data_IF_198048468868
#
_entry.id   IF_198048468868
#
_cell.length_a   1.000
_cell.length_b   1.000
_cell.length_c   1.000
_cell.angle_alpha   90.00
_cell.angle_beta   90.00
_cell.angle_gamma   90.00
#
_symmetry.space_group_name_H-M   'P 1'
#
loop_
_entity.id
_entity.type
_entity.pdbx_description
1 polymer ?
#
# COMPACT_ATOMS: atom_id res chain seq x y z
N UNK A 1 -10.73 -1.05 23.70
CA UNK A 1 -10.14 -0.84 22.90
C UNK A 1 -8.99 -0.42 23.58
N UNK A 2 -7.95 -0.43 22.58
CA UNK A 2 -6.44 -0.49 23.22
C UNK A 2 -6.08 1.52 23.25
N UNK A 3 -5.09 1.33 23.93
CA UNK A 3 -4.36 2.46 24.23
C UNK A 3 -3.77 3.07 22.66
N UNK A 4 -3.73 4.03 22.24
CA UNK A 4 -3.22 4.59 20.89
C UNK A 4 -2.51 5.89 21.51
N UNK A 5 -1.56 6.54 20.39
CA UNK A 5 -0.72 7.52 20.06
C UNK A 5 -1.70 8.12 18.52
N UNK A 6 -1.79 8.62 17.77
CA UNK A 6 -2.39 9.07 16.52
C UNK A 6 -1.83 10.48 16.01
N UNK A 7 -1.16 10.35 15.59
CA UNK A 7 -0.30 11.45 14.34
C UNK A 7 -0.38 11.80 13.22
N UNK A 8 -1.28 12.62 12.19
CA UNK A 8 -1.61 11.96 11.05
C UNK A 8 -0.99 13.48 10.38
N UNK A 9 0.32 13.88 10.40
CA UNK A 9 0.80 15.29 10.15
C UNK A 9 0.49 15.56 8.51
N UNK A 10 0.38 14.90 7.71
CA UNK A 10 0.14 15.20 5.84
C UNK A 10 -0.95 15.58 5.67
N UNK A 11 -0.60 17.02 5.36
CA UNK A 11 -1.73 17.81 4.39
C UNK A 11 -1.92 17.26 3.62
N UNK A 12 -3.26 17.41 3.26
CA UNK A 12 -4.38 16.87 2.14
C UNK A 12 -4.84 18.09 1.68
N UNK A 13 -4.75 17.49 0.49
CA UNK A 13 -4.82 19.19 -0.79
C UNK A 13 -5.69 18.09 -1.81
N UNK A 14 -7.32 18.22 -1.44
CA UNK A 14 -8.07 16.94 -2.20
C UNK A 14 -8.67 18.03 -3.23
N UNK A 15 -8.82 17.35 -4.57
CA UNK A 15 -10.44 17.60 -5.59
C UNK A 15 -9.47 18.59 -6.80
N UNK A 16 -9.96 18.80 -8.09
CA UNK A 16 -9.80 19.36 -9.04
C UNK A 16 -9.32 20.25 -8.94
N UNK A 17 -7.50 20.40 -9.68
CA UNK A 17 -6.80 21.87 -10.16
C UNK A 17 -6.44 21.97 -8.27
N UNK A 18 -6.18 20.69 -7.74
CA UNK A 18 -5.30 21.06 -6.65
C UNK A 18 -3.91 21.45 -6.89
N UNK A 19 -3.58 20.93 -7.80
CA UNK A 19 -1.85 21.28 -8.26
C UNK A 19 -1.49 22.63 -7.90
N UNK A 20 -2.29 23.74 -8.15
CA UNK A 20 -2.47 24.98 -7.90
C UNK A 20 -1.62 26.10 -6.71
N UNK A 21 -2.00 24.73 -5.77
CA UNK A 21 -1.53 25.30 -4.49
C UNK A 21 -0.05 24.40 -3.83
N UNK A 22 0.55 23.68 -5.16
CA UNK A 22 1.53 22.64 -4.65
C UNK A 22 3.16 23.87 -4.25
N UNK A 23 2.96 25.12 -5.24
CA UNK A 23 4.54 25.69 -4.65
C UNK A 23 4.16 26.49 -3.17
N UNK A 24 3.34 26.88 -2.41
CA UNK A 24 2.56 27.23 -1.18
C UNK A 24 3.25 26.63 0.26
N UNK A 25 3.38 24.82 -0.67
CA UNK A 25 3.69 23.53 0.54
C UNK A 25 5.29 23.43 0.12
N UNK A 26 5.78 24.31 -0.53
CA UNK A 26 7.56 24.06 -0.79
C UNK A 26 8.52 25.00 -0.19
N UNK A 27 8.93 25.17 0.61
CA UNK A 27 9.91 26.30 0.79
C UNK A 27 10.38 26.84 -0.20
N UNK A 28 10.86 28.03 0.04
CA UNK A 28 10.98 28.92 -0.94
C UNK A 28 12.91 28.74 -1.59
N UNK A 29 13.15 28.58 -0.90
CA UNK A 29 14.70 28.48 -1.10
C UNK A 29 15.14 26.30 -1.56
N UNK A 30 14.08 25.80 -1.66
CA UNK A 30 14.01 24.43 -1.80
C UNK A 30 15.10 24.10 -2.96
N UNK A 31 16.12 23.01 -3.26
CA UNK A 31 16.22 22.39 -3.87
C UNK A 31 15.28 21.47 -4.57
N UNK A 32 14.76 20.93 -5.22
CA UNK A 32 13.53 20.11 -5.15
C UNK A 32 14.12 18.84 -6.69
N UNK A 33 14.05 17.93 -6.15
CA UNK A 33 14.68 16.60 -6.55
C UNK A 33 12.76 16.05 -7.06
N UNK A 34 12.16 15.92 -8.34
CA UNK A 34 11.10 15.30 -8.88
C UNK A 34 11.54 13.69 -8.86
N UNK A 35 10.77 12.81 -8.45
CA UNK A 35 10.93 11.33 -8.33
C UNK A 35 9.34 11.10 -9.20
N UNK A 36 9.62 10.06 -10.64
CA UNK A 36 8.31 9.69 -10.63
C UNK A 36 8.96 8.50 -11.66
N UNK A 37 8.65 7.62 -12.05
CA UNK A 37 8.32 6.03 -12.57
C UNK A 37 8.41 5.94 -13.90
N UNK A 38 7.91 5.30 -15.05
CA UNK A 38 8.64 5.07 -16.24
C UNK A 38 8.25 5.95 -17.11
N UNK A 39 7.61 7.57 -16.97
CA UNK A 39 7.02 8.30 -18.01
C UNK A 39 5.64 8.32 -17.87
N UNK A 40 4.49 7.56 -17.44
CA UNK A 40 3.19 8.09 -17.58
C UNK A 40 2.85 9.53 -17.15
N UNK A 41 3.49 10.28 -16.35
CA UNK A 41 2.89 11.50 -15.63
C UNK A 41 4.00 12.56 -17.12
N UNK A 42 4.33 12.20 -17.34
CA UNK A 42 5.07 12.54 -18.98
C UNK A 42 3.59 12.91 -20.05
N UNK A 43 3.67 11.86 -20.13
CA UNK A 43 2.19 11.36 -21.61
C UNK A 43 1.45 12.57 -21.26
N UNK A 44 1.27 11.90 -19.81
CA UNK A 44 -0.58 12.47 -19.19
C UNK A 44 -0.64 14.06 -18.92
N UNK A 45 0.50 14.60 -19.14
CA UNK A 45 1.00 16.16 -18.94
C UNK A 45 0.86 16.62 -17.57
N UNK A 46 1.22 15.18 -16.04
CA UNK A 46 0.86 15.92 -15.19
C UNK A 46 2.11 16.25 -14.74
N UNK A 47 3.40 15.68 -15.12
CA UNK A 47 4.74 16.40 -14.54
C UNK A 47 4.94 18.05 -15.31
N UNK A 48 4.31 18.21 -16.68
CA UNK A 48 4.18 19.30 -17.06
C UNK A 48 3.71 20.17 -16.54
N UNK A 49 2.70 20.12 -15.51
CA UNK A 49 1.69 20.66 -14.42
C UNK A 49 2.53 20.80 -13.48
N UNK A 50 3.34 19.99 -12.50
CA UNK A 50 4.07 20.13 -11.64
C UNK A 50 5.22 20.91 -11.87
N UNK A 51 5.74 20.99 -13.14
CA UNK A 51 6.48 21.76 -13.72
C UNK A 51 6.53 23.43 -13.33
N UNK A 52 5.37 23.58 -14.33
CA UNK A 52 4.39 24.62 -14.12
C UNK A 52 4.48 25.31 -12.65
N UNK A 53 3.89 24.57 -12.02
CA UNK A 53 3.29 25.21 -10.41
C UNK A 53 4.48 25.17 -9.35
N UNK A 54 5.73 24.59 -10.31
CA UNK A 54 7.21 24.85 -9.52
C UNK A 54 7.49 26.03 -9.84
N UNK A 55 7.31 26.81 -11.43
CA UNK A 55 8.35 27.64 -11.75
C UNK A 55 8.68 28.74 -10.78
N UNK A 56 10.30 28.82 -11.36
CA UNK A 56 10.93 29.84 -10.31
C UNK A 56 11.62 29.20 -9.15
N UNK A 57 11.69 28.07 -8.85
CA UNK A 57 12.56 26.70 -8.18
C UNK A 57 13.52 25.90 -8.33
N UNK A 58 14.75 25.72 -7.95
CA UNK A 58 15.64 24.77 -8.66
C UNK A 58 15.00 23.71 -8.60
N UNK A 59 14.80 23.01 -9.54
CA UNK A 59 14.69 21.91 -9.76
C UNK A 59 15.10 20.85 -10.33
N UNK A 60 15.03 19.54 -9.97
CA UNK A 60 15.97 18.59 -10.77
C UNK A 60 14.46 17.29 -10.79
N UNK A 61 15.29 16.50 -11.55
CA UNK A 61 14.23 15.48 -12.20
C UNK A 61 15.24 14.19 -11.96
N UNK A 62 14.17 12.56 -11.20
CA UNK A 62 14.65 11.11 -11.58
C UNK A 62 13.19 10.68 -11.83
N UNK A 63 13.50 10.02 -13.09
CA UNK A 63 12.53 9.04 -13.60
C UNK A 63 13.05 7.49 -13.70
N UNK A 64 11.98 6.50 -13.71
CA UNK A 64 12.46 5.32 -13.86
C UNK A 64 12.39 4.56 -12.34
N UNK A 65 11.92 5.40 -11.68
CA UNK A 65 11.69 4.38 -10.54
C UNK A 65 10.30 3.30 -10.89
N UNK A 66 10.93 2.14 -11.00
CA UNK A 66 9.76 0.42 -11.22
C UNK A 66 8.71 0.40 -10.38
N UNK A 67 7.42 -0.55 -10.97
CA UNK A 67 7.04 -1.06 -10.04
C UNK A 67 7.86 -1.83 -9.40
N UNK A 68 7.28 -2.05 -7.17
CA UNK A 68 8.12 -2.67 -6.77
C UNK A 68 9.87 -1.94 -6.21
N UNK A 69 9.73 -1.27 -5.99
CA UNK A 69 11.13 -0.23 -6.69
C UNK A 69 12.09 -0.67 -5.77
N UNK A 70 13.23 -0.69 -6.30
CA UNK A 70 14.66 -1.65 -6.35
C UNK A 70 15.41 -0.79 -5.92
N UNK A 71 16.44 -0.95 -4.74
CA UNK A 71 17.21 -0.53 -3.98
C UNK A 71 18.26 -0.13 -5.05
N UNK A 72 18.33 -0.98 -5.95
CA UNK A 72 19.74 -0.32 -6.91
C UNK A 72 19.30 0.57 -8.12
N UNK A 73 17.94 0.67 -8.41
CA UNK A 73 17.78 1.74 -8.70
C UNK A 73 17.19 3.30 -8.01
N UNK A 74 16.92 2.82 -7.04
CA UNK A 74 16.73 3.74 -6.13
C UNK A 74 18.47 4.78 -5.72
N UNK A 75 19.62 3.92 -5.24
CA UNK A 75 20.70 4.10 -5.09
C UNK A 75 21.38 4.78 -6.21
N UNK A 76 20.85 5.18 -7.28
CA UNK A 76 20.94 6.13 -8.04
C UNK A 76 20.48 7.34 -7.55
N UNK A 77 19.38 7.74 -7.44
CA UNK A 77 18.73 8.78 -6.80
C UNK A 77 19.43 9.40 -5.45
N UNK A 78 19.47 8.01 -4.73
CA UNK A 78 20.46 8.65 -3.67
C UNK A 78 21.46 9.78 -4.06
N UNK A 79 22.45 8.92 -4.66
CA UNK A 79 23.67 9.59 -5.18
C UNK A 79 23.64 10.71 -6.06
N UNK A 80 22.71 11.08 -6.54
CA UNK A 80 21.75 12.33 -7.05
C UNK A 80 21.70 13.56 -6.15
N UNK A 81 20.62 12.91 -4.81
CA UNK A 81 20.17 13.58 -3.92
C UNK A 81 21.50 14.73 -3.05
N UNK A 82 22.97 13.58 -2.66
CA UNK A 82 23.34 14.18 -1.97
C UNK A 82 24.54 15.09 -2.35
N UNK A 83 24.62 14.46 -4.51
CA UNK A 83 26.17 15.39 -4.72
C UNK A 83 25.20 16.86 -5.23
N UNK A 84 24.20 16.94 -5.68
CA UNK A 84 23.06 18.04 -5.63
C UNK A 84 22.53 18.83 -4.80
N UNK A 85 22.94 18.50 -3.38
CA UNK A 85 22.27 18.88 -2.46
C UNK A 85 20.83 19.14 -1.85
N UNK A 86 20.09 17.92 -2.41
CA UNK A 86 18.55 18.15 -2.48
C UNK A 86 18.00 18.54 -1.24
N UNK A 87 17.20 19.24 -1.08
CA UNK A 87 16.82 19.59 0.35
C UNK A 87 15.41 19.14 0.20
N UNK A 88 14.61 19.36 -0.63
CA UNK A 88 13.24 18.12 -0.68
C UNK A 88 13.11 17.22 -1.78
N UNK A 89 12.43 16.42 -1.48
CA UNK A 89 11.99 15.26 -3.01
C UNK A 89 10.15 15.51 -2.70
N UNK A 90 10.13 15.80 -4.34
CA UNK A 90 8.74 15.38 -4.65
C UNK A 90 8.19 14.12 -5.29
N UNK A 91 7.69 13.36 -4.69
CA UNK A 91 7.02 12.07 -5.40
C UNK A 91 5.55 12.38 -6.82
N UNK A 92 5.96 12.24 -7.71
CA UNK A 92 4.97 12.18 -8.96
C UNK A 92 4.55 10.92 -8.96
N UNK A 93 3.32 10.08 -8.76
CA UNK A 93 3.04 9.08 -8.97
C UNK A 93 2.44 8.21 -8.47
N UNK A 94 2.46 6.77 -8.29
CA UNK A 94 1.84 5.59 -7.50
C UNK A 94 2.53 5.56 -6.24
N UNK A 95 1.77 4.51 -5.52
CA UNK A 95 2.78 3.47 -4.17
C UNK A 95 4.42 3.46 -4.42
N UNK A 96 4.67 2.76 -5.46
CA UNK A 96 6.13 2.47 -5.81
C UNK A 96 6.75 4.13 -5.93
N UNK A 97 6.59 4.63 -6.55
CA UNK A 97 7.10 6.21 -6.43
C UNK A 97 7.05 6.19 -5.08
N UNK A 98 5.89 6.67 -4.42
CA UNK A 98 6.22 7.27 -3.08
C UNK A 98 7.41 6.66 -2.12
N UNK A 99 7.00 5.13 -2.36
CA UNK A 99 8.12 4.11 -1.12
C UNK A 99 9.57 4.51 -1.74
N UNK A 100 9.80 4.35 -3.08
CA UNK A 100 11.06 4.62 -3.27
C UNK A 100 11.44 5.92 -2.80
N UNK A 101 10.75 6.79 -2.97
CA UNK A 101 10.96 8.54 -2.34
C UNK A 101 11.45 8.48 -0.78
N UNK A 102 10.32 7.61 -0.25
CA UNK A 102 10.71 7.96 0.92
C UNK A 102 12.06 7.05 1.62
N UNK A 103 12.37 5.79 0.96
CA UNK A 103 13.76 5.52 1.00
C UNK A 103 14.75 6.30 0.59
N UNK A 104 14.45 7.15 -0.46
CA UNK A 104 15.31 7.82 -1.00
C UNK A 104 15.92 9.06 0.11
N UNK A 105 14.84 9.74 0.50
CA UNK A 105 14.69 10.56 1.71
C UNK A 105 15.67 10.12 3.00
N UNK A 106 15.53 9.03 3.75
CA UNK A 106 16.34 8.64 4.32
C UNK A 106 17.58 8.09 4.04
N UNK A 107 17.65 7.22 2.71
CA UNK A 107 19.09 7.11 2.81
C UNK A 107 20.28 8.12 2.33
N UNK A 108 19.71 9.08 1.80
CA UNK A 108 20.28 10.87 1.57
C UNK A 108 20.86 11.19 2.50
N UNK A 109 20.56 11.01 4.09
CA UNK A 109 20.98 10.93 5.29
C UNK A 109 21.36 9.82 6.25
N UNK A 110 21.39 8.64 5.23
CA UNK A 110 22.33 8.00 6.39
C UNK A 110 24.00 8.10 6.38
N UNK A 111 24.12 7.19 7.06
CA UNK A 111 26.08 7.44 6.80
C UNK A 111 26.76 6.61 5.54
N UNK A 112 27.12 7.25 4.95
CA UNK A 112 28.02 7.19 3.89
C UNK A 112 28.86 5.75 3.41
N UNK A 113 29.06 5.59 5.17
CA UNK A 113 30.32 4.33 5.12
C UNK A 113 29.54 3.32 5.69
N UNK A 114 28.05 3.14 5.79
CA UNK A 114 27.00 1.76 5.60
C UNK A 114 26.02 1.73 4.48
N UNK A 115 25.84 0.63 4.86
CA UNK A 115 25.33 0.24 3.24
C UNK A 115 23.46 0.65 3.83
N UNK A 116 22.77 1.45 2.54
CA UNK A 116 21.09 1.80 3.06
C UNK A 116 20.46 0.94 3.26
N UNK A 117 20.66 -0.52 2.60
CA UNK A 117 19.75 -1.82 3.23
C UNK A 117 19.74 -2.30 4.51
N UNK A 118 20.63 -1.36 5.18
CA UNK A 118 20.19 -1.19 6.68
C UNK A 118 19.22 -0.75 7.33
N UNK A 119 18.29 0.09 6.55
CA UNK A 119 17.52 0.76 6.91
C UNK A 119 16.40 -0.61 6.90
N UNK A 120 16.04 -1.30 6.10
CA UNK A 120 14.91 -2.59 5.57
C UNK A 120 15.36 -3.62 6.76
N UNK A 121 16.78 -3.91 7.16
CA UNK A 121 16.50 -4.81 8.30
C UNK A 121 16.35 -4.27 9.59
N UNK A 122 17.04 -3.26 10.15
CA UNK A 122 16.27 -2.27 10.94
C UNK A 122 15.19 -2.09 11.49
N UNK A 123 14.10 -2.06 10.41
CA UNK A 123 12.83 -2.04 10.06
C UNK A 123 12.93 -0.01 10.26
N UNK A 124 13.71 0.88 9.22
CA UNK A 124 14.05 1.79 10.22
C UNK A 124 13.90 2.44 11.33
N UNK A 125 14.34 1.94 12.15
CA UNK A 125 14.69 2.03 13.59
C UNK A 125 15.77 2.78 14.07
N UNK A 126 17.11 2.85 12.27
CA UNK A 126 17.74 3.57 12.81
C UNK A 126 18.18 4.99 12.34
N UNK A 127 16.61 5.16 11.62
CA UNK A 127 16.69 6.65 10.49
C UNK A 127 16.93 7.38 11.76
N UNK A 128 17.79 8.35 11.54
CA UNK A 128 17.35 10.19 12.31
C UNK A 128 17.31 10.69 11.48
N UNK A 129 16.75 10.75 10.87
CA UNK A 129 16.39 12.15 9.81
C UNK A 129 16.30 11.91 8.16
N UNK A 130 15.21 12.59 7.84
CA UNK A 130 15.53 12.37 6.45
C UNK A 130 15.25 13.61 5.49
N UNK A 131 15.46 13.85 4.57
CA UNK A 131 14.83 14.44 3.22
C UNK A 131 13.20 15.35 3.32
N UNK A 132 13.08 16.11 3.79
CA UNK A 132 11.49 16.48 3.94
C UNK A 132 10.54 16.03 2.01
N UNK A 133 9.65 15.59 2.36
CA UNK A 133 9.17 15.39 1.40
C UNK A 133 7.79 15.18 0.98
N UNK A 134 7.04 15.68 -0.18
CA UNK A 134 5.42 16.00 -0.51
C UNK A 134 5.05 14.68 -1.42
N UNK A 135 4.15 14.70 -2.02
CA UNK A 135 3.35 13.65 -3.41
C UNK A 135 2.44 14.66 -4.04
N UNK A 136 2.21 14.67 -5.57
CA UNK A 136 1.38 14.32 -5.98
C UNK A 136 0.63 13.50 -6.85
N UNK A 137 -0.28 12.36 -5.94
CA UNK A 137 -0.62 11.11 -6.04
C UNK A 137 -1.30 11.13 -7.85
N UNK A 138 -1.21 9.98 -8.14
CA UNK A 138 -1.86 9.50 -9.62
C UNK A 138 -2.24 7.98 -10.02
N UNK A 139 -2.29 7.44 -8.66
CA UNK A 139 -2.64 6.03 -8.49
C UNK A 139 -2.91 5.77 -6.91
N UNK A 140 -4.31 6.09 -6.65
CA UNK A 140 -4.40 5.36 -5.39
C UNK A 140 -4.66 4.21 -5.19
N UNK A 141 -3.68 3.47 -3.93
CA UNK A 141 -3.85 2.48 -3.75
C UNK A 141 -3.11 2.02 -2.15
N UNK A 142 -1.95 2.19 -2.07
CA UNK A 142 -0.95 1.84 -0.85
C UNK A 142 -1.46 3.08 0.13
N UNK A 143 -2.08 4.18 0.20
CA UNK A 143 -2.30 5.36 1.18
C UNK A 143 -0.73 5.74 1.19
N UNK A 144 0.67 5.28 0.81
CA UNK A 144 1.77 5.96 0.85
C UNK A 144 2.00 7.33 1.00
N UNK A 145 1.05 7.89 0.10
CA UNK A 145 0.78 9.61 0.39
C UNK A 145 0.78 9.85 1.85
N UNK A 146 0.51 9.53 2.82
CA UNK A 146 -0.37 9.42 4.11
C UNK A 146 0.26 8.94 5.25
N UNK A 147 1.09 8.28 4.87
CA UNK A 147 1.59 6.86 6.01
C UNK A 147 3.40 7.60 5.93
N UNK A 148 3.48 6.80 7.16
CA UNK A 148 5.46 6.62 7.08
C UNK A 148 6.10 5.13 6.97
N UNK A 149 5.58 4.85 6.32
CA UNK A 149 5.70 3.08 5.90
C UNK A 149 6.42 2.99 4.15
N UNK A 150 6.82 2.04 3.91
CA UNK A 150 7.41 2.02 2.67
C UNK A 150 8.16 0.60 2.62
N UNK A 151 7.82 0.02 1.47
CA UNK A 151 8.44 -1.24 0.48
C UNK A 151 9.27 -1.16 -0.24
N UNK A 152 10.74 -1.59 -0.67
CA UNK A 152 11.45 -1.91 -1.14
C UNK A 152 11.62 -2.91 -1.74
N UNK A 153 12.27 -3.76 -2.71
CA UNK A 153 12.98 -4.73 -3.20
C UNK A 153 14.56 -4.90 -3.46
N UNK A 154 14.94 -6.05 -3.05
CA UNK A 154 16.40 -5.98 -3.59
C UNK A 154 16.10 -7.04 -4.51
N UNK A 155 16.95 -6.69 -6.14
CA UNK A 155 16.77 -7.51 -6.90
C UNK A 155 18.14 -8.52 -6.79
N UNK A 156 19.24 -8.25 -6.28
CA UNK A 156 20.24 -9.22 -6.19
C UNK A 156 19.92 -10.46 -5.14
N UNK A 157 19.30 -9.88 -3.98
CA UNK A 157 18.97 -10.85 -3.18
C UNK A 157 17.91 -11.55 -2.88
N UNK A 158 16.80 -10.95 -4.00
CA UNK A 158 15.09 -11.49 -4.23
C UNK A 158 14.63 -10.91 -2.93
N UNK A 159 14.96 -10.08 -2.09
CA UNK A 159 14.36 -9.64 -1.31
C UNK A 159 13.12 -8.65 -1.46
N UNK A 160 11.78 -8.67 -0.68
CA UNK A 160 10.92 -7.85 -0.42
C UNK A 160 11.05 -7.46 0.50
N UNK A 161 11.33 -6.17 1.65
CA UNK A 161 11.07 -5.54 2.98
C UNK A 161 10.43 -4.41 3.25
N UNK A 162 9.89 -4.54 4.42
CA UNK A 162 8.89 -2.61 4.51
C UNK A 162 9.42 -2.11 5.68
N UNK A 163 9.81 -0.91 5.70
CA UNK A 163 10.36 -0.08 6.97
C UNK A 163 9.24 0.70 7.46
N UNK A 164 9.61 1.56 8.45
CA UNK A 164 8.40 2.68 9.09
C UNK A 164 9.85 3.87 9.95
N UNK A 165 9.50 4.99 9.57
CA UNK A 165 9.50 6.14 10.29
C UNK A 165 8.61 7.20 9.79
N UNK A 166 8.56 7.79 10.42
CA UNK A 166 7.85 9.23 11.28
C UNK A 166 8.65 10.09 10.39
N UNK A 167 10.08 10.17 10.21
CA UNK A 167 11.08 10.98 9.51
C UNK A 167 10.66 11.20 7.59
N UNK A 168 10.01 9.73 7.08
CA UNK A 168 9.61 9.99 5.70
C UNK A 168 8.36 10.12 5.64
N UNK A 169 7.43 10.26 6.48
CA UNK A 169 5.84 11.05 6.27
C UNK A 169 5.74 11.73 5.18
N UNK A 170 5.23 11.96 4.40
CA UNK A 170 5.03 13.07 3.15
C UNK A 170 4.66 14.22 4.45
N UNK A 171 4.96 15.16 3.96
CA UNK A 171 4.45 17.02 4.46
C UNK A 171 3.13 16.85 4.20
N UNK A 172 2.90 16.83 2.73
CA UNK A 172 1.80 16.76 1.77
C UNK A 172 1.48 16.48 0.88
N UNK A 173 0.48 15.98 0.60
CA UNK A 173 -0.19 15.23 -1.15
C UNK A 173 -1.29 16.20 -1.40
N UNK A 174 -0.88 15.84 -2.75
CA UNK A 174 -1.81 16.45 -3.70
C UNK A 174 -3.22 15.51 -4.36
N UNK A 175 -4.03 15.22 -3.98
CA UNK A 175 -4.53 14.29 -4.67
C UNK A 175 -6.05 14.41 -5.60
N UNK A 176 -5.56 15.06 -6.59
CA UNK A 176 -6.69 15.17 -7.54
C UNK A 176 -7.18 13.88 -8.27
N UNK A 177 -8.55 13.43 -8.75
CA UNK A 177 -8.90 12.50 -9.07
C UNK A 177 -9.45 12.49 -10.37
N UNK A 178 -9.29 13.26 -11.26
CA UNK A 178 -9.04 13.82 -12.32
C UNK A 178 -7.44 12.85 -13.02
N UNK A 179 -6.51 13.18 -12.28
CA UNK A 179 -5.48 12.46 -12.89
C UNK A 179 -5.32 10.74 -12.23
N UNK A 180 -6.54 10.30 -12.24
CA UNK A 180 -6.51 8.94 -12.58
C UNK A 180 -7.34 8.05 -13.42
N UNK A 181 -8.08 9.40 -14.40
CA UNK A 181 -8.94 9.05 -15.86
C UNK A 181 -8.02 8.02 -16.09
N UNK A 182 -6.64 8.42 -16.63
CA UNK A 182 -5.81 7.76 -17.67
C UNK A 182 -5.30 6.34 -17.55
N UNK A 183 -5.77 6.27 -16.28
CA UNK A 183 -4.90 4.62 -15.51
C UNK A 183 -5.61 3.61 -16.02
N UNK A 184 -4.79 2.76 -16.44
CA UNK A 184 -5.31 1.37 -16.83
C UNK A 184 -5.94 1.09 -16.16
N UNK A 185 -7.51 -0.30 -17.05
CA UNK A 185 -8.32 -1.22 -16.11
C UNK A 185 -7.88 -1.82 -14.73
N UNK A 186 -6.69 -3.03 -15.20
CA UNK A 186 -5.74 -3.73 -14.48
C UNK A 186 -4.80 -2.83 -13.08
N UNK A 187 -4.84 -1.38 -13.31
CA UNK A 187 -3.94 -0.57 -11.81
C UNK A 187 -5.29 -0.29 -11.15
N UNK A 188 -6.15 0.21 -11.71
CA UNK A 188 -7.37 0.46 -11.01
C UNK A 188 -8.35 -0.48 -9.84
N UNK A 189 -8.27 -1.29 -10.94
CA UNK A 189 -8.37 -2.56 -10.07
C UNK A 189 -7.12 -2.72 -9.30
N UNK A 190 -6.49 -2.92 -9.35
CA UNK A 190 -5.32 -3.21 -8.25
C UNK A 190 -5.30 -2.19 -7.03
N UNK A 191 -5.38 -1.24 -7.28
CA UNK A 191 -5.28 0.02 -6.30
C UNK A 191 -6.55 0.01 -5.35
N UNK A 192 -8.14 -0.60 -5.80
CA UNK A 192 -9.07 -0.43 -5.23
C UNK A 192 -9.00 -2.21 -4.36
N UNK A 193 -8.56 -3.63 -4.95
CA UNK A 193 -8.01 -4.60 -4.11
C UNK A 193 -7.07 -4.39 -2.80
N UNK A 194 -5.91 -3.46 -3.55
CA UNK A 194 -4.88 -3.14 -2.16
C UNK A 194 -5.51 -2.49 -1.06
N UNK A 195 -6.32 -1.64 -1.45
CA UNK A 195 -7.07 -0.67 -0.40
C UNK A 195 -8.33 -1.77 0.57
N UNK A 196 -8.82 -2.50 -0.30
CA UNK A 196 -9.75 -3.11 0.94
C UNK A 196 -9.05 -4.01 1.83
N UNK A 197 -8.14 -5.02 1.06
CA UNK A 197 -7.31 -5.76 1.79
C UNK A 197 -6.36 -5.30 3.26
N UNK A 198 -5.87 -3.64 2.77
CA UNK A 198 -5.17 -2.86 3.81
C UNK A 198 -6.58 -2.82 4.93
N UNK A 199 -8.13 -2.60 4.55
CA UNK A 199 -8.88 -2.04 5.69
C UNK A 199 -9.34 -3.20 6.39
N UNK A 200 -9.26 -4.50 5.68
CA UNK A 200 -9.76 -5.78 6.29
C UNK A 200 -8.71 -6.31 7.09
N UNK A 201 -7.35 -6.40 7.00
CA UNK A 201 -6.54 -6.57 7.91
C UNK A 201 -5.91 -5.54 9.53
N UNK A 202 -6.80 -4.89 9.29
CA UNK A 202 -6.64 -3.71 10.29
C UNK A 202 -8.44 -3.86 11.15
N UNK A 203 -9.48 -4.38 10.52
CA UNK A 203 -10.73 -4.73 10.67
C UNK A 203 -11.06 -6.46 11.44
N UNK A 204 -10.65 -6.86 10.25
CA UNK A 204 -10.64 -8.79 10.46
C UNK A 204 -10.46 -9.43 11.40
N UNK A 205 -10.17 -9.07 12.69
CA UNK A 205 -8.90 -9.38 13.84
C UNK A 205 -10.07 -9.97 15.04
N UNK A 206 -9.79 -9.62 16.25
CA UNK A 206 -10.55 -10.05 17.32
C UNK A 206 -11.24 -8.15 17.93
N UNK A 207 -12.72 -8.21 18.71
CA UNK A 207 -13.08 -7.69 18.94
C UNK A 207 -12.20 -6.60 20.07
N UNK A 208 -12.31 -5.95 20.35
CA UNK A 208 -11.78 -4.59 21.51
C UNK A 208 -12.84 -3.00 21.12
N UNK A 209 -14.26 -3.80 21.30
CA UNK A 209 -14.94 -2.72 21.41
C UNK A 209 -14.58 -1.17 20.72
N UNK A 210 -13.87 -0.90 19.21
CA UNK A 210 -13.32 0.14 18.51
C UNK A 210 -14.70 0.44 17.64
N UNK A 211 -15.67 0.46 18.24
CA UNK A 211 -16.83 1.08 17.42
C UNK A 211 -16.65 2.17 16.36
N UNK A 212 -15.85 3.24 16.81
CA UNK A 212 -15.65 3.86 15.31
C UNK A 212 -14.64 4.14 14.15
N UNK A 213 -13.39 2.87 14.79
CA UNK A 213 -12.57 2.37 13.40
C UNK A 213 -13.57 1.27 13.20
N UNK A 214 -14.04 0.42 13.76
CA UNK A 214 -15.22 -0.67 12.82
C UNK A 214 -15.90 -0.30 12.00
N UNK A 215 -16.69 1.23 12.49
CA UNK A 215 -17.79 2.33 10.98
C UNK A 215 -16.77 2.69 9.94
N UNK A 216 -15.81 3.20 10.59
CA UNK A 216 -14.90 4.05 9.25
C UNK A 216 -14.38 2.92 8.57
N UNK A 217 -14.10 1.41 9.28
CA UNK A 217 -13.72 0.35 8.03
C UNK A 217 -14.83 -0.06 7.24
N UNK A 218 -16.19 -0.37 7.93
CA UNK A 218 -17.18 -0.87 7.18
C UNK A 218 -17.40 0.27 6.49
N UNK A 219 -17.54 1.89 6.32
CA UNK A 219 -17.58 2.76 5.20
C UNK A 219 -16.82 2.60 4.17
N UNK A 220 -15.44 2.33 4.19
CA UNK A 220 -14.14 2.20 3.61
C UNK A 220 -14.56 1.50 2.48
N UNK A 221 -14.88 -0.26 3.16
CA UNK A 221 -15.09 -1.45 2.67
C UNK A 221 -16.11 -1.40 1.56
N UNK A 222 -17.68 -0.65 1.83
CA UNK A 222 -18.25 -0.38 1.27
C UNK A 222 -18.60 0.28 0.09
N UNK A 223 -17.47 1.29 0.13
CA UNK A 223 -17.59 2.43 -0.65
C UNK A 223 -16.32 1.70 -1.49
N UNK A 224 -15.55 1.07 -1.28
CA UNK A 224 -14.98 0.28 -2.22
C UNK A 224 -15.62 -0.88 -3.16
N UNK A 225 -16.53 -1.15 -2.56
CA UNK A 225 -17.46 -2.56 -3.61
C UNK A 225 -18.38 -1.84 -4.26
N UNK A 226 -19.28 -0.63 -3.58
CA UNK A 226 -19.75 0.14 -4.66
C UNK A 226 -19.15 0.48 -5.59
N UNK A 227 -18.21 1.73 -5.81
CA UNK A 227 -17.27 2.45 -6.42
C UNK A 227 -16.44 1.71 -7.67
N UNK A 228 -15.63 0.93 -6.90
CA UNK A 228 -14.52 -0.02 -7.35
C UNK A 228 -15.46 -0.48 -8.84
N UNK A 229 -16.13 -1.28 -9.38
CA UNK A 229 -16.63 -1.80 -10.52
C UNK A 229 -17.17 -0.65 -11.42
N UNK A 230 -17.65 0.71 -10.60
CA UNK A 230 -18.33 1.78 -11.58
C UNK A 230 -17.22 2.55 -12.20
N UNK A 231 -15.78 2.50 -11.32
CA UNK A 231 -14.92 3.21 -11.85
C UNK A 231 -14.21 2.09 -12.98
N UNK A 232 -13.98 1.24 -13.35
CA UNK A 232 -13.77 0.41 -14.91
C UNK A 232 -14.73 0.45 -16.00
N UNK A 233 -16.56 0.56 -15.33
CA UNK A 233 -17.43 1.42 -16.53
C UNK A 233 -17.06 2.83 -16.49
N UNK A 234 -16.94 3.36 -15.80
CA UNK A 234 -17.22 4.57 -16.10
C UNK A 234 -15.50 5.71 -15.40
N UNK A 235 -14.86 5.81 -16.29
CA UNK A 235 -13.92 5.81 -16.00
C UNK A 235 -13.22 7.09 -15.32
N UNK A 236 -14.10 8.15 -16.41
CA UNK A 236 -14.11 9.62 -16.01
C UNK A 236 -15.02 10.25 -15.04
N UNK A 237 -15.90 9.34 -13.82
CA UNK A 237 -17.00 9.38 -13.19
C UNK A 237 -15.64 10.37 -12.13
N UNK A 238 -15.96 11.42 -12.00
CA UNK A 238 -15.40 11.96 -11.04
C UNK A 238 -15.45 11.89 -9.70
N UNK A 239 -17.03 11.89 -9.08
CA UNK A 239 -17.52 11.23 -7.70
C UNK A 239 -16.59 9.77 -7.62
N UNK A 240 -16.83 8.87 -8.53
CA UNK A 240 -16.22 7.54 -8.41
C UNK A 240 -14.87 7.57 -7.91
N UNK A 241 -14.03 8.25 -8.66
CA UNK A 241 -12.92 8.25 -8.72
C UNK A 241 -12.34 8.98 -7.49
N UNK A 242 -12.96 10.20 -6.37
CA UNK A 242 -12.80 10.89 -5.44
C UNK A 242 -13.33 9.81 -4.89
N UNK A 243 -14.24 9.01 -4.56
CA UNK A 243 -14.52 8.17 -3.00
C UNK A 243 -13.41 6.84 -3.25
N UNK A 244 -13.11 6.48 -4.23
CA UNK A 244 -12.00 5.62 -4.24
C UNK A 244 -10.49 5.77 -3.84
N UNK A 245 -10.46 7.75 -4.42
CA UNK A 245 -8.66 7.83 -4.11
C UNK A 245 -9.26 8.39 -2.58
N UNK A 246 -10.03 9.08 -2.20
CA UNK A 246 -10.02 9.03 -0.72
C UNK A 246 -10.39 7.84 0.33
N UNK A 247 -10.89 6.51 -0.15
CA UNK A 247 -10.86 5.51 0.73
C UNK A 247 -9.72 4.72 0.68
N UNK A 248 -8.71 4.85 -0.58
CA UNK A 248 -7.48 4.05 -0.47
C UNK A 248 -6.36 5.18 0.50
N UNK A 249 -6.86 6.53 0.72
CA UNK A 249 -5.91 7.22 1.42
C UNK A 249 -6.03 7.04 2.97
N UNK A 250 -7.60 6.85 3.36
CA UNK A 250 -7.94 6.14 4.42
C UNK A 250 -7.81 5.00 5.27
N UNK A 251 -7.87 4.25 4.40
CA UNK A 251 -7.55 2.37 4.17
C UNK A 251 -6.21 2.32 5.26
N UNK A 252 -5.21 3.27 5.26
CA UNK A 252 -3.88 3.15 5.11
C UNK A 252 -3.26 4.34 6.06
N UNK A 253 -3.83 5.50 6.64
CA UNK A 253 -3.33 6.78 7.26
C UNK A 253 -2.96 6.58 8.75
N UNK A 254 -3.67 5.38 9.41
CA UNK A 254 -3.22 4.61 10.57
C UNK A 254 -4.26 4.91 11.45
N UNK A 255 -5.48 5.84 11.28
CA UNK A 255 -6.72 6.00 11.22
C UNK A 255 -7.44 4.85 12.04
N UNK A 256 -7.78 3.59 11.34
CA UNK A 256 -8.66 3.52 11.18
C UNK A 256 -8.37 1.83 11.74
N UNK A 257 -6.96 2.02 12.14
CA UNK A 257 -5.83 1.40 13.09
C UNK A 257 -5.84 1.58 14.25
N UNK A 258 -5.97 2.53 14.87
CA UNK A 258 -5.75 3.15 16.04
C UNK A 258 -6.68 2.64 16.95
N UNK A 259 -5.59 1.97 17.93
CA UNK A 259 -6.40 1.49 19.10
C UNK A 259 -7.00 0.36 18.96
N UNK A 260 -6.87 -0.47 17.73
CA UNK A 260 -7.28 -2.36 17.42
C UNK A 260 -6.79 -3.30 16.74
N UNK A 261 -6.31 -4.27 16.84
CA UNK A 261 -5.43 -5.23 16.65
C UNK A 261 -5.39 -4.83 14.63
N UNK A 262 -4.66 -5.29 14.56
CA UNK A 262 -4.03 -5.80 13.11
C UNK A 262 -2.92 -7.20 12.69
N UNK A 263 -3.28 -7.33 11.49
CA UNK A 263 -3.09 -8.80 11.07
C UNK A 263 -1.95 -8.49 10.43
N UNK A 264 -1.82 -8.16 9.16
CA UNK A 264 -0.60 -7.98 8.03
C UNK A 264 -0.20 -8.99 7.84
N UNK A 265 -0.59 -10.58 7.97
CA UNK A 265 -0.06 -11.72 7.44
C UNK A 265 -0.42 -11.98 6.07
N UNK A 266 -1.56 -11.45 5.64
CA UNK A 266 -1.80 -11.40 3.98
C UNK A 266 -0.86 -10.63 3.23
N UNK A 267 -0.32 -9.57 3.60
CA UNK A 267 0.76 -8.61 3.41
C UNK A 267 1.97 -9.34 3.09
N UNK A 268 2.53 -9.77 4.63
CA UNK A 268 3.94 -10.54 4.55
C UNK A 268 3.51 -11.61 3.90
N UNK A 269 2.92 -12.97 4.00
CA UNK A 269 2.99 -13.68 2.78
C UNK A 269 2.99 -13.20 1.59
N UNK A 270 2.05 -12.50 1.16
CA UNK A 270 2.18 -11.81 -0.50
C UNK A 270 3.34 -11.06 -0.84
N UNK A 271 3.95 -10.56 -0.15
CA UNK A 271 5.37 -10.46 -0.56
C UNK A 271 6.61 -10.94 -1.33
N UNK A 272 6.71 -12.46 -0.26
CA UNK A 272 7.25 -13.38 -0.72
C UNK A 272 6.90 -14.04 -2.40
N UNK A 273 5.42 -13.96 -2.39
CA UNK A 273 5.14 -14.16 -3.81
C UNK A 273 5.17 -13.02 -4.96
N UNK A 274 5.35 -12.06 -4.96
CA UNK A 274 5.54 -10.56 -5.51
C UNK A 274 7.26 -11.12 -5.43
N UNK A 275 8.27 -10.84 -5.03
CA UNK A 275 9.52 -11.41 -4.72
C UNK A 275 9.90 -12.69 -5.44
N UNK A 276 9.30 -13.96 -5.62
CA UNK A 276 9.48 -14.76 -6.41
C UNK A 276 9.14 -15.06 -7.68
N UNK A 277 7.32 -14.55 -8.25
CA UNK A 277 7.29 -14.63 -9.19
C UNK A 277 6.83 -13.25 -9.92
N UNK A 278 7.21 -12.10 -9.29
CA UNK A 278 6.75 -11.05 -9.78
C UNK A 278 5.51 -10.89 -9.93
N UNK A 279 4.53 -11.25 -9.33
CA UNK A 279 2.62 -10.96 -9.75
C UNK A 279 2.64 -9.53 -8.99
N UNK A 280 1.92 -8.64 -9.24
CA UNK A 280 1.16 -7.61 -9.03
C UNK A 280 0.73 -7.80 -7.45
N UNK A 281 1.49 -6.89 -6.74
CA UNK A 281 0.94 -6.69 -5.33
C UNK A 281 -0.31 -7.17 -4.91
N UNK A 282 -1.50 -6.45 -5.64
CA UNK A 282 -2.61 -6.34 -5.23
C UNK A 282 -3.07 -8.35 -5.59
N UNK A 283 -2.83 -8.74 -6.79
CA UNK A 283 -2.18 -9.70 -7.15
C UNK A 283 -2.71 -10.96 -6.09
N UNK A 284 -1.23 -11.01 -5.63
CA UNK A 284 -0.73 -11.77 -4.24
C UNK A 284 -1.63 -11.59 -3.29
N UNK A 285 -1.77 -10.03 -2.64
CA UNK A 285 -2.99 -10.22 -1.51
C UNK A 285 -4.65 -10.92 -2.05
N UNK A 286 -4.89 -10.97 -3.25
CA UNK A 286 -6.24 -11.36 -3.17
C UNK A 286 -6.11 -13.03 -3.62
N UNK A 287 -4.72 -13.40 -3.87
CA UNK A 287 -4.47 -15.00 -3.55
C UNK A 287 -4.76 -15.59 -2.10
N UNK A 288 -4.10 -14.80 -0.82
CA UNK A 288 -3.73 -15.29 0.29
C UNK A 288 -4.74 -15.25 0.98
N UNK A 289 -5.39 -13.74 1.02
CA UNK A 289 -6.52 -13.32 2.08
C UNK A 289 -7.72 -14.09 2.00
N UNK A 290 -8.07 -15.14 0.90
CA UNK A 290 -9.72 -15.94 1.58
C UNK A 290 -8.72 -17.46 2.20
N UNK A 291 -7.89 -17.58 1.51
CA UNK A 291 -7.41 -18.92 2.50
C UNK A 291 -6.56 -18.70 3.63
N UNK A 292 -6.40 -17.21 4.18
CA UNK A 292 -5.78 -17.48 5.29
C UNK A 292 -7.06 -16.95 6.03
N UNK A 293 -8.05 -16.34 5.55
CA UNK A 293 -9.19 -15.92 6.45
C UNK A 293 -10.14 -17.30 7.04
N UNK A 294 -10.02 -18.97 5.94
CA UNK A 294 -10.40 -19.87 5.77
C UNK A 294 -9.89 -20.99 7.17
N UNK A 295 -8.21 -20.74 7.02
CA UNK A 295 -7.18 -20.98 8.15
C UNK A 295 -7.12 -20.37 9.44
N UNK A 296 -7.93 -19.76 9.72
CA UNK A 296 -7.80 -18.67 10.76
C UNK A 296 -9.47 -17.96 11.44
N UNK A 297 -10.06 -19.01 10.46
CA UNK A 297 -11.70 -18.75 10.94
C UNK A 297 -12.17 -18.56 12.00
N UNK A 298 -11.48 -19.66 13.16
CA UNK A 298 -11.85 -19.58 14.54
C UNK A 298 -11.71 -18.82 15.29
N UNK A 299 -9.98 -17.89 15.34
CA UNK A 299 -9.36 -16.87 15.84
C UNK A 299 -10.49 -15.76 15.23
N UNK A 300 -10.89 -15.54 14.51
CA UNK A 300 -11.51 -14.52 13.62
C UNK A 300 -13.04 -14.72 13.72
N UNK A 301 -13.50 -15.24 14.21
CA UNK A 301 -14.87 -15.60 14.01
C UNK A 301 -15.92 -14.54 14.08
N UNK A 302 -15.95 -13.76 15.51
CA UNK A 302 -16.36 -13.09 15.98
C UNK A 302 -16.49 -11.79 14.69
N UNK A 303 -15.27 -11.15 14.48
CA UNK A 303 -15.19 -10.12 13.24
C UNK A 303 -15.22 -10.42 11.78
N UNK A 304 -15.16 -11.70 11.46
CA UNK A 304 -15.75 -12.64 10.49
C UNK A 304 -17.42 -12.31 10.37
N UNK A 305 -18.08 -12.79 10.92
CA UNK A 305 -19.55 -12.47 11.46
C UNK A 305 -20.21 -11.09 11.45
N UNK A 306 -19.04 -10.23 12.23
CA UNK A 306 -19.20 -8.82 11.68
C UNK A 306 -19.27 -8.11 10.62
N UNK A 307 -18.30 -8.78 10.02
CA UNK A 307 -18.18 -8.50 8.30
C UNK A 307 -19.35 -9.08 7.56
N UNK A 308 -19.28 -9.89 7.72
CA UNK A 308 -20.14 -10.49 6.94
C UNK A 308 -21.62 -10.31 6.96
N UNK A 309 -22.20 -9.90 8.18
CA UNK A 309 -23.54 -9.15 8.46
C UNK A 309 -23.45 -7.27 7.66
N UNK A 310 -22.21 -6.60 8.29
CA UNK A 310 -22.32 -5.20 7.77
C UNK A 310 -21.92 -4.74 6.40
N UNK A 311 -21.06 -5.57 5.96
CA UNK A 311 -20.65 -5.23 4.88
C UNK A 311 -21.15 -5.96 3.88
N UNK A 312 -21.55 -7.32 3.72
CA UNK A 312 -22.34 -8.18 2.58
C UNK A 312 -23.80 -8.47 3.20
N UNK A 313 -24.19 -7.90 3.86
CA UNK A 313 -25.42 -8.03 4.24
C UNK A 313 -25.94 -9.71 4.55
N UNK A 314 -24.91 -10.73 5.04
CA UNK A 314 -25.16 -11.77 5.38
C UNK A 314 -25.62 -11.66 6.45
N UNK A 315 -26.74 -12.40 6.70
CA UNK A 315 -27.62 -12.83 7.64
C UNK A 315 -28.51 -14.13 8.56
N UNK A 316 -28.51 -14.81 7.08
CA UNK A 316 -29.06 -15.98 6.89
C UNK A 316 -28.32 -17.57 7.53
N UNK A 317 -28.50 -18.79 8.06
CA UNK A 317 -27.48 -19.46 8.09
C UNK A 317 -26.91 -19.53 9.60
N UNK A 318 -26.29 -21.04 9.47
CA UNK A 318 -24.98 -20.82 10.67
C UNK A 318 -24.07 -20.14 11.02
N UNK A 319 -23.08 -19.72 11.52
CA UNK A 319 -22.50 -19.22 11.88
C UNK A 319 -21.43 -19.50 10.68
N UNK A 320 -20.68 -20.77 10.62
CA UNK A 320 -19.76 -21.40 9.40
C UNK A 320 -20.32 -21.01 7.83
N UNK A 321 -21.67 -21.24 7.96
CA UNK A 321 -22.08 -20.93 6.56
C UNK A 321 -22.11 -19.70 6.54
N UNK A 322 -22.40 -18.67 7.08
CA UNK A 322 -22.00 -16.57 7.12
C UNK A 322 -20.66 -16.75 6.46
N UNK A 323 -20.08 -17.26 7.42
CA UNK A 323 -18.60 -16.88 7.03
C UNK A 323 -17.81 -17.58 6.18
N UNK A 324 -18.72 -18.38 5.63
CA UNK A 324 -18.27 -19.19 4.24
C UNK A 324 -18.40 -18.31 3.06
N UNK A 325 -19.99 -17.66 3.09
CA UNK A 325 -20.49 -16.95 2.53
C UNK A 325 -20.11 -15.32 2.14
N UNK A 326 -19.42 -15.29 3.65
CA UNK A 326 -18.47 -13.92 3.55
C UNK A 326 -17.07 -13.89 2.50
N UNK A 327 -16.65 -14.90 2.84
CA UNK A 327 -15.22 -15.15 2.22
C UNK A 327 -15.93 -15.38 0.72
N UNK A 328 -16.54 -16.22 0.04
CA UNK A 328 -16.97 -16.49 -0.96
C UNK A 328 -17.43 -14.72 -1.83
N UNK A 329 -18.02 -14.17 -1.30
CA UNK A 329 -18.49 -12.87 -1.52
C UNK A 329 -17.19 -11.89 -1.75
N UNK A 330 -16.60 -11.94 -1.13
CA UNK A 330 -14.93 -11.48 -0.98
C UNK A 330 -13.99 -11.67 -2.61
N UNK A 331 -13.98 -12.89 -2.38
CA UNK A 331 -13.15 -13.66 -3.45
C UNK A 331 -13.81 -13.04 -4.88
N UNK A 332 -15.62 -13.42 -4.70
CA UNK A 332 -16.45 -12.93 -5.53
C UNK A 332 -16.34 -11.05 -6.45
N UNK A 333 -15.91 -10.54 -5.38
CA UNK A 333 -15.56 -9.30 -5.47
C UNK A 333 -13.92 -8.73 -6.38
N UNK A 334 -13.11 -9.63 -6.01
CA UNK A 334 -11.66 -9.28 -5.86
C UNK A 334 -11.61 -9.80 -7.72
N UNK A 335 -12.72 -11.21 -8.02
CA UNK A 335 -12.58 -11.81 -9.41
C UNK A 335 -13.59 -10.74 -10.71
N UNK A 336 -14.11 -10.21 -9.88
CA UNK A 336 -15.24 -8.96 -10.40
C UNK A 336 -14.72 -8.07 -10.53
N UNK A 337 -13.64 -7.45 -9.94
CA UNK A 337 -12.55 -6.33 -10.38
C UNK A 337 -11.53 -6.72 -11.29
N UNK A 338 -11.83 -8.08 -11.79
CA UNK A 338 -10.51 -9.12 -12.53
C UNK A 338 -9.14 -9.05 -12.32
N UNK A 339 -9.07 -9.27 -10.32
CA UNK A 339 -7.81 -10.23 -9.91
C UNK A 339 -8.50 -11.14 -9.82
N UNK A 340 -8.03 -12.42 -10.38
CA UNK A 340 -8.08 -13.78 -9.56
C UNK A 340 -7.20 -13.91 -8.51
N UNK A 341 -8.00 -15.11 -7.95
CA UNK A 341 -7.49 -15.34 -6.35
C UNK A 341 -7.13 -16.91 -6.00
N UNK A 342 -6.62 -17.23 -7.05
CA UNK A 342 -5.49 -18.39 -6.95
C UNK A 342 -4.42 -18.17 -7.47
N UNK A 343 -3.52 -19.30 -6.86
CA UNK A 343 -2.38 -19.35 -7.86
C UNK A 343 -2.16 -20.13 -9.00
N UNK A 344 -3.37 -20.91 -9.33
CA UNK A 344 -3.01 -21.83 -10.45
C UNK A 344 -3.62 -20.50 -11.45
N UNK A 345 -4.82 -19.82 -11.30
CA UNK A 345 -5.12 -18.38 -12.17
C UNK A 345 -3.66 -17.70 -12.98
N UNK A 346 -2.70 -17.64 -12.26
CA UNK A 346 -1.52 -17.53 -12.53
C UNK A 346 -0.45 -18.20 -13.33
N UNK A 347 -0.95 -19.79 -13.50
CA UNK A 347 0.43 -20.90 -13.78
C UNK A 347 0.87 -21.14 -12.57
N UNK A 348 0.92 -21.05 -11.39
CA UNK A 348 1.55 -21.38 -10.40
C UNK A 348 0.66 -23.16 -9.30
N UNK A 349 1.79 -23.70 -9.62
CA UNK A 349 0.92 -25.38 -9.20
C UNK A 349 1.65 -25.19 -7.67
N UNK A 350 1.93 -24.41 -6.94
CA UNK A 350 2.25 -24.41 -5.66
C UNK A 350 3.99 -25.28 -5.43
N UNK A 351 4.66 -25.77 -6.62
CA UNK A 351 6.05 -26.14 -6.40
C UNK A 351 7.01 -25.19 -5.55
N UNK A 352 6.70 -23.99 -5.86
CA UNK A 352 7.66 -22.53 -4.82
C UNK A 352 7.41 -23.09 -3.33
N UNK A 353 6.05 -23.69 -3.10
CA UNK A 353 5.99 -23.31 -1.67
C UNK A 353 6.88 -23.38 -0.61
N UNK A 354 7.80 -24.62 -0.53
CA UNK A 354 8.85 -24.98 0.31
C UNK A 354 9.71 -23.65 0.52
N UNK A 355 10.05 -23.44 -1.25
CA UNK A 355 11.50 -21.74 -1.55
C UNK A 355 10.34 -20.37 -0.58
N UNK A 356 9.33 -20.79 -0.78
CA UNK A 356 8.48 -19.34 -0.29
C UNK A 356 8.63 -19.47 1.70
N UNK A 357 8.20 -20.89 2.27
CA UNK A 357 9.01 -21.02 3.10
C UNK A 357 10.37 -20.81 4.11
N UNK A 358 11.20 -20.77 3.34
CA UNK A 358 12.40 -20.82 3.28
C UNK A 358 12.64 -19.20 3.55
N UNK A 359 12.32 -18.50 2.68
CA UNK A 359 12.27 -17.19 2.83
C UNK A 359 11.52 -16.44 3.89
N UNK A 360 10.41 -17.21 4.43
CA UNK A 360 9.80 -16.48 5.77
C UNK A 360 10.75 -16.61 6.85
N UNK A 361 11.34 -17.67 6.94
CA UNK A 361 12.07 -18.18 8.03
C UNK A 361 13.43 -17.29 8.02
N UNK A 362 14.10 -17.23 6.50
CA UNK A 362 15.37 -16.18 6.35
C UNK A 362 14.38 -14.92 6.52
N UNK A 363 13.70 -14.63 6.96
CA UNK A 363 13.03 -12.80 6.96
C UNK A 363 12.33 -12.60 8.61
N UNK A 364 12.57 -13.76 9.29
CA UNK A 364 12.28 -13.91 10.69
C UNK A 364 10.47 -13.69 10.52
N UNK A 365 9.77 -14.27 9.54
CA UNK A 365 8.32 -14.16 9.37
C UNK A 365 8.07 -15.81 10.10
N UNK A 366 8.19 -15.86 11.39
CA UNK A 366 8.14 -17.18 11.49
C UNK A 366 6.44 -17.54 12.47
N UNK A 367 6.31 -15.78 12.78
CA UNK A 367 5.02 -15.66 14.03
C UNK A 367 4.08 -14.72 13.18
N UNK A 368 3.29 -14.90 12.31
CA UNK A 368 2.36 -13.77 11.86
C UNK A 368 1.63 -13.68 12.66
N UNK A 369 0.08 -12.70 11.81
CA UNK A 369 -0.80 -12.35 12.71
C UNK A 369 -1.26 -11.61 13.46
N UNK A 370 -2.20 -11.28 14.14
CA UNK A 370 -2.72 -10.58 15.15
C UNK A 370 -2.36 -11.33 16.28
N UNK A 371 -2.32 -12.35 16.24
CA UNK A 371 -2.18 -13.52 17.31
C UNK A 371 -0.81 -13.93 17.73
N UNK A 372 -0.06 -13.80 16.13
CA UNK A 372 1.81 -14.42 16.03
C UNK A 372 1.53 -15.50 16.25
N UNK A 373 0.28 -16.39 15.67
CA UNK A 373 0.12 -18.05 16.02
C UNK A 373 0.23 -18.06 14.64
N UNK A 374 0.45 -17.47 13.35
CA UNK A 374 0.65 -17.97 11.92
C UNK A 374 2.11 -18.07 11.88
N UNK A 375 2.42 -19.21 12.16
CA UNK A 375 3.58 -20.19 12.10
C UNK A 375 4.41 -20.29 10.92
N UNK A 376 5.55 -21.08 10.28
CA UNK A 376 5.70 -22.25 9.13
C UNK A 376 4.70 -22.92 8.53
N UNK A 377 4.31 -23.71 9.34
CA UNK A 377 3.37 -24.70 9.31
C UNK A 377 1.91 -24.35 8.87
N UNK A 378 1.55 -23.25 9.32
CA UNK A 378 0.08 -22.30 9.45
C UNK A 378 0.51 -21.70 7.73
N UNK A 379 1.58 -20.80 7.44
CA UNK A 379 1.62 -20.46 6.70
C UNK A 379 1.69 -21.30 5.41
N UNK A 380 2.23 -22.60 5.17
CA UNK A 380 2.32 -24.01 4.35
C UNK A 380 0.72 -23.74 4.09
N UNK A 381 0.20 -24.29 5.16
CA UNK A 381 -1.61 -24.69 4.48
C UNK A 381 -2.19 -23.15 3.99
N UNK A 382 -2.02 -22.33 4.54
CA UNK A 382 -2.53 -21.63 3.46
C UNK A 382 -1.93 -21.21 2.44
N UNK A 383 -0.99 -21.36 2.23
CA UNK A 383 -0.17 -21.00 0.47
C UNK A 383 -0.62 -22.47 -0.25
N UNK A 384 -0.81 -23.50 0.60
CA UNK A 384 -2.01 -24.79 -0.21
C UNK A 384 -2.92 -24.79 -0.15
N UNK A 385 -3.50 -24.24 0.64
CA UNK A 385 -5.42 -23.77 0.35
C UNK A 385 -5.32 -22.55 -0.86
N UNK A 386 -4.29 -22.12 -1.32
CA UNK A 386 -4.32 -20.81 -2.02
C UNK A 386 -4.57 -21.29 -3.82
N UNK A 387 -3.81 -22.41 -3.71
CA UNK A 387 -3.68 -23.30 -5.06
C UNK A 387 -4.52 -23.31 -5.85
#
# INVERSE_FOLDING_TARGET
MNNFDLHTPTRILFGKGAIEKLREQIPAEARVLITYGGGSVKKTGVLDQVLTALNGLDVLEFGGIEPNPSYETLMNAVKLAREEKVTFLLAVGGGSVLDGTKFIAAAAHYDADIDPWEILETYGSKIASAILMGSVLTLPATGSESNKGAVISRKTTGDKRAFMSSHVQPQFAILDPVYTYTLPPRQVANGVVDAFVHTVEQYVTYPVDGKIQDRFAEGILLTLIEDGPKALQEPENYNVRANIMWAATQALNGLIGAGVPQDWATHMLGHELTAMHGLDHAQTLAIVLPALWNEKRDAKREKLLQYAERVWNITEGSDDQRIDAAIAATRQFFEQMGVPTRLSDYGLDGSSIPALLAKLEEHGMTKLGEHQDITLDVSRRIYEAAR
#
